data_IF_966340808279
#
_entry.id   IF_966340808279
#
_cell.length_a   1.000
_cell.length_b   1.000
_cell.length_c   1.000
_cell.angle_alpha   90.00
_cell.angle_beta   90.00
_cell.angle_gamma   90.00
#
_symmetry.space_group_name_H-M   'P 1'
#
loop_
_entity.id
_entity.type
_entity.pdbx_description
1 polymer ?
#
# COMPACT_ATOMS: atom_id res chain seq x y z
N UNK A 1 -9.30 -76.01 -23.95
CA UNK A 1 -7.85 -76.26 -23.90
C UNK A 1 -7.54 -74.54 -23.84
N UNK A 2 -7.09 -74.20 -22.55
CA UNK A 2 -6.41 -72.69 -22.65
C UNK A 2 -4.94 -73.05 -22.44
N UNK A 3 -4.00 -72.51 -22.86
CA UNK A 3 -2.57 -72.66 -22.91
C UNK A 3 -2.19 -71.90 -21.27
N UNK A 4 -1.85 -72.05 -20.62
CA UNK A 4 -1.36 -71.60 -19.19
C UNK A 4 -0.02 -71.69 -19.91
N UNK A 5 0.71 -70.22 -20.23
CA UNK A 5 1.92 -70.35 -20.43
C UNK A 5 2.56 -69.71 -19.03
N UNK A 6 3.69 -70.86 -18.33
CA UNK A 6 4.54 -70.92 -17.32
C UNK A 6 5.17 -70.07 -17.38
N UNK A 7 5.36 -69.30 -17.07
CA UNK A 7 6.83 -68.24 -16.74
C UNK A 7 6.99 -67.85 -15.35
N UNK A 8 8.46 -68.40 -14.86
CA UNK A 8 8.99 -68.73 -14.18
C UNK A 8 8.15 -69.16 -12.29
N UNK A 9 7.80 -70.59 -13.06
CA UNK A 9 7.45 -71.59 -12.20
C UNK A 9 6.47 -71.06 -11.04
N UNK A 10 5.68 -69.59 -11.40
CA UNK A 10 4.23 -69.59 -10.20
C UNK A 10 3.35 -69.69 -11.65
N UNK A 11 2.57 -70.77 -11.30
CA UNK A 11 0.83 -70.60 -11.47
C UNK A 11 0.07 -69.57 -11.83
N UNK A 12 0.04 -68.85 -12.67
CA UNK A 12 -0.67 -67.40 -12.57
C UNK A 12 -2.24 -68.05 -13.30
N UNK A 13 -2.94 -68.12 -12.04
CA UNK A 13 -4.40 -67.99 -11.81
C UNK A 13 -4.89 -67.14 -12.30
N UNK A 14 -6.50 -66.90 -12.66
CA UNK A 14 -6.92 -65.37 -13.08
C UNK A 14 -7.22 -64.10 -11.97
N UNK A 15 -7.19 -64.77 -10.63
CA UNK A 15 -7.08 -64.30 -9.21
C UNK A 15 -5.81 -63.12 -9.02
N UNK A 16 -4.86 -63.33 -9.38
CA UNK A 16 -3.14 -63.33 -9.48
C UNK A 16 -3.36 -61.93 -10.43
N UNK A 17 -4.14 -62.03 -11.74
CA UNK A 17 -4.17 -61.15 -12.87
C UNK A 17 -5.41 -60.03 -12.10
N UNK A 18 -6.46 -60.36 -11.43
CA UNK A 18 -6.80 -59.76 -10.88
C UNK A 18 -6.86 -59.01 -9.77
N UNK A 19 -5.75 -59.38 -8.88
CA UNK A 19 -4.94 -58.50 -7.68
C UNK A 19 -4.07 -57.92 -8.36
N UNK A 20 -3.65 -57.91 -9.43
CA UNK A 20 -2.09 -57.18 -10.69
C UNK A 20 -2.97 -55.80 -10.79
N UNK A 21 -4.20 -56.11 -11.56
CA UNK A 21 -4.79 -54.99 -11.83
C UNK A 21 -5.55 -54.39 -11.04
N UNK A 22 -6.03 -54.76 -10.21
CA UNK A 22 -6.56 -53.77 -8.79
C UNK A 22 -5.23 -52.85 -8.29
N UNK A 23 -4.02 -53.44 -8.06
CA UNK A 23 -3.31 -53.11 -7.00
C UNK A 23 -2.08 -51.66 -7.69
N UNK A 24 -2.45 -51.72 -9.81
CA UNK A 24 -1.89 -50.74 -10.86
C UNK A 24 -2.86 -49.95 -10.85
N UNK A 25 -4.37 -50.36 -10.62
CA UNK A 25 -5.56 -49.30 -10.53
C UNK A 25 -5.40 -48.30 -9.27
N UNK A 26 -5.41 -48.83 -8.29
CA UNK A 26 -4.81 -48.08 -6.88
C UNK A 26 -3.56 -47.56 -6.97
N UNK A 27 -2.75 -47.94 -7.46
CA UNK A 27 -1.25 -47.30 -7.41
C UNK A 27 -1.47 -45.57 -8.57
N UNK A 28 -2.25 -45.92 -9.95
CA UNK A 28 -2.43 -45.01 -10.72
C UNK A 28 -3.44 -43.82 -9.86
N UNK A 29 -4.48 -44.30 -9.40
CA UNK A 29 -5.24 -43.57 -8.51
C UNK A 29 -4.43 -43.02 -7.19
N UNK A 30 -3.62 -43.20 -6.57
CA UNK A 30 -2.92 -42.51 -5.77
C UNK A 30 -1.84 -41.68 -6.72
N UNK A 31 -1.35 -41.94 -7.48
CA UNK A 31 0.22 -41.13 -8.25
C UNK A 31 -1.32 -40.11 -8.88
N UNK A 32 -2.12 -40.39 -9.76
CA UNK A 32 -2.96 -39.49 -10.05
C UNK A 32 -3.24 -38.53 -8.92
N UNK A 33 -4.24 -39.26 -7.90
CA UNK A 33 -4.11 -37.92 -6.85
C UNK A 33 -2.93 -37.06 -5.92
N UNK A 34 -1.80 -37.40 -6.31
CA UNK A 34 -1.13 -36.93 -5.58
C UNK A 34 0.00 -36.00 -6.69
N UNK A 35 -0.18 -36.32 -7.90
CA UNK A 35 0.70 -35.58 -8.83
C UNK A 35 -0.79 -34.51 -9.65
N UNK A 36 -1.63 -34.69 -10.07
CA UNK A 36 -2.61 -34.15 -10.54
C UNK A 36 -2.94 -32.75 -10.06
N UNK A 37 -2.90 -32.33 -8.70
CA UNK A 37 -3.31 -31.51 -8.05
C UNK A 37 -2.23 -30.33 -8.15
N UNK A 38 -1.19 -30.34 -7.86
CA UNK A 38 0.32 -29.65 -8.08
C UNK A 38 0.42 -29.45 -9.43
N UNK A 39 0.85 -29.94 -10.31
CA UNK A 39 0.72 -29.99 -11.95
C UNK A 39 -0.40 -28.95 -12.87
N UNK A 40 -1.70 -29.20 -11.84
CA UNK A 40 -3.11 -28.65 -12.69
C UNK A 40 -3.04 -27.64 -12.40
N UNK A 41 -2.68 -27.23 -10.78
CA UNK A 41 -2.32 -25.95 -10.22
C UNK A 41 -1.33 -24.76 -10.82
N UNK A 42 0.00 -25.32 -11.31
CA UNK A 42 1.03 -24.64 -12.19
C UNK A 42 0.02 -24.57 -13.16
N UNK A 43 -0.32 -25.45 -13.95
CA UNK A 43 -0.80 -25.24 -15.56
C UNK A 43 -1.89 -24.34 -15.14
N UNK A 44 -2.79 -24.46 -14.52
CA UNK A 44 -3.97 -23.26 -14.42
C UNK A 44 -3.59 -21.61 -14.13
N UNK A 45 -2.51 -21.64 -13.14
CA UNK A 45 -2.04 -20.36 -12.94
C UNK A 45 -0.95 -19.81 -14.52
N UNK A 46 -0.28 -20.61 -15.11
CA UNK A 46 0.43 -20.49 -16.17
C UNK A 46 -0.98 -19.41 -17.26
N UNK A 47 -1.95 -21.03 -17.48
CA UNK A 47 -2.88 -19.97 -18.46
C UNK A 47 -4.21 -18.87 -17.86
N UNK A 48 -4.03 -18.57 -16.82
CA UNK A 48 -4.41 -17.75 -16.06
C UNK A 48 -4.14 -16.19 -16.12
N UNK A 49 -2.59 -16.10 -15.86
CA UNK A 49 -1.81 -15.30 -16.34
C UNK A 49 -1.35 -15.03 -17.66
N UNK A 50 -1.41 -15.88 -18.41
CA UNK A 50 -1.78 -15.80 -20.21
C UNK A 50 -2.70 -15.17 -20.35
N UNK A 51 -3.79 -15.30 -19.91
CA UNK A 51 -5.10 -14.82 -20.21
C UNK A 51 -5.37 -13.29 -19.91
N UNK A 52 -4.53 -13.14 -18.58
CA UNK A 52 -4.04 -11.54 -18.13
C UNK A 52 -3.64 -10.97 -19.32
N UNK A 53 -2.70 -11.28 -20.23
CA UNK A 53 -1.84 -10.69 -20.72
C UNK A 53 -0.31 -10.60 -20.77
N UNK A 54 -0.08 -11.90 -20.08
CA UNK A 54 1.53 -12.50 -19.37
C UNK A 54 2.09 -13.46 -20.33
N UNK A 55 3.08 -12.97 -21.02
CA UNK A 55 3.81 -13.82 -22.30
C UNK A 55 4.64 -14.84 -21.68
N UNK A 56 5.60 -14.49 -20.88
CA UNK A 56 6.42 -15.60 -19.77
C UNK A 56 6.11 -15.74 -18.86
N UNK A 57 5.59 -16.72 -18.50
CA UNK A 57 5.15 -17.45 -16.74
C UNK A 57 5.81 -18.44 -17.15
N UNK A 58 6.82 -18.16 -15.82
CA UNK A 58 7.25 -19.59 -14.59
C UNK A 58 6.87 -19.67 -13.26
N UNK A 59 6.82 -20.80 -12.85
CA UNK A 59 6.46 -21.14 -11.48
C UNK A 59 7.40 -22.08 -11.32
N UNK A 60 8.15 -21.97 -10.17
CA UNK A 60 9.30 -23.07 -10.08
C UNK A 60 8.47 -24.43 -9.24
N UNK A 61 8.11 -24.22 -8.66
CA UNK A 61 7.05 -24.73 -7.79
C UNK A 61 6.12 -24.39 -6.98
N UNK A 62 5.05 -25.09 -6.73
CA UNK A 62 3.44 -25.39 -6.41
C UNK A 62 2.28 -26.41 -6.05
N UNK A 63 2.33 -26.34 -4.99
CA UNK A 63 2.17 -27.35 -3.71
C UNK A 63 0.26 -27.22 -3.62
N UNK A 64 -0.31 -27.75 -3.80
CA UNK A 64 -1.76 -27.69 -3.57
C UNK A 64 -2.69 -28.74 -2.75
N UNK A 65 -2.69 -28.95 -1.43
CA UNK A 65 -3.20 -29.58 -0.44
C UNK A 65 -4.48 -29.62 -0.45
N UNK A 66 -5.22 -30.35 -0.81
CA UNK A 66 -6.54 -29.88 -0.84
C UNK A 66 -7.09 -30.54 0.76
N UNK A 67 -6.92 -31.85 1.22
CA UNK A 67 -7.24 -32.34 2.51
C UNK A 67 -6.63 -31.28 3.32
N UNK A 68 -5.92 -30.62 3.36
CA UNK A 68 -5.42 -29.65 4.96
C UNK A 68 -5.45 -27.98 4.33
N UNK A 69 -6.19 -28.20 3.14
CA UNK A 69 -6.50 -26.61 3.25
C UNK A 69 -5.01 -25.75 2.59
N UNK A 70 -4.25 -26.39 2.28
CA UNK A 70 -2.80 -25.71 2.14
C UNK A 70 -2.73 -25.24 0.37
N UNK A 71 -2.20 -23.66 -0.25
CA UNK A 71 -1.79 -23.95 -1.25
C UNK A 71 -0.49 -22.76 -0.86
N UNK A 72 0.66 -23.49 -1.95
CA UNK A 72 2.07 -22.95 -1.75
C UNK A 72 2.79 -22.77 -3.22
N UNK A 73 2.88 -21.86 -3.63
CA UNK A 73 3.69 -20.99 -4.46
C UNK A 73 4.84 -20.56 -4.54
N UNK A 74 5.98 -21.26 -4.88
CA UNK A 74 7.02 -20.56 -4.39
C UNK A 74 8.01 -20.25 -6.22
N UNK A 75 8.64 -19.04 -6.28
CA UNK A 75 9.49 -18.39 -7.33
C UNK A 75 8.76 -18.47 -8.50
N UNK A 76 7.43 -17.30 -8.33
CA UNK A 76 6.64 -17.13 -9.85
C UNK A 76 7.08 -15.78 -10.31
N UNK A 77 7.40 -15.62 -11.50
CA UNK A 77 7.71 -14.66 -12.19
C UNK A 77 6.95 -14.78 -13.73
N UNK A 78 5.88 -13.61 -13.74
CA UNK A 78 5.26 -13.48 -14.77
C UNK A 78 5.59 -12.41 -15.19
N UNK A 79 6.07 -12.33 -16.71
CA UNK A 79 6.11 -11.20 -17.49
C UNK A 79 5.39 -10.81 -18.47
N UNK A 80 4.89 -9.18 -18.30
CA UNK A 80 4.03 -8.98 -19.69
C UNK A 80 5.00 -8.49 -20.88
N UNK A 81 4.36 -8.15 -22.02
CA UNK A 81 5.28 -8.40 -23.97
C UNK A 81 5.93 -6.94 -23.13
N UNK A 82 5.56 -5.91 -22.28
CA UNK A 82 5.94 -4.63 -22.28
C UNK A 82 5.88 -4.25 -20.56
N UNK A 83 7.13 -4.29 -19.85
CA UNK A 83 7.03 -3.42 -18.48
C UNK A 83 7.70 -4.23 -17.70
N UNK A 84 7.60 -3.94 -15.84
CA UNK A 84 8.14 -4.86 -15.36
C UNK A 84 7.50 -6.01 -15.06
N UNK A 85 8.94 -7.26 -14.57
CA UNK A 85 8.54 -8.84 -14.25
C UNK A 85 7.24 -8.40 -13.34
N UNK A 86 6.30 -9.50 -12.97
CA UNK A 86 5.71 -9.35 -11.63
C UNK A 86 6.60 -10.66 -11.02
N UNK A 87 7.04 -9.99 -9.96
CA UNK A 87 7.76 -11.54 -9.02
C UNK A 87 7.02 -11.32 -7.76
N UNK A 88 7.16 -12.91 -7.90
CA UNK A 88 6.29 -13.51 -6.53
C UNK A 88 7.80 -14.43 -5.65
N UNK A 89 8.01 -14.27 -4.64
CA UNK A 89 9.02 -15.22 -3.90
C UNK A 89 8.92 -16.63 -3.60
N UNK A 90 7.62 -16.10 -2.59
CA UNK A 90 6.67 -17.17 -2.00
C UNK A 90 5.19 -16.67 -1.51
N UNK A 91 4.31 -17.65 -2.05
CA UNK A 91 2.79 -17.36 -1.68
C UNK A 91 2.30 -18.56 -0.69
N UNK A 92 1.99 -18.12 0.14
CA UNK A 92 1.32 -19.12 1.41
C UNK A 92 -0.25 -18.75 1.39
N UNK A 93 -1.18 -19.70 1.07
CA UNK A 93 -2.33 -20.04 1.61
C UNK A 93 -3.04 -20.60 2.04
N UNK A 94 -3.07 -20.42 3.75
CA UNK A 94 -3.84 -22.13 4.52
C UNK A 94 -5.73 -20.86 4.96
N UNK A 95 -6.53 -22.43 4.55
CA UNK A 95 -8.23 -22.44 4.33
C UNK A 95 -8.50 -23.28 4.56
N UNK A 96 -9.89 -23.11 4.95
CA UNK A 96 -10.72 -24.20 6.22
C UNK A 96 -11.42 -24.45 5.19
N UNK A 97 -12.10 -25.81 4.54
CA UNK A 97 -13.13 -26.42 3.63
C UNK A 97 -14.45 -26.52 4.57
N UNK A 98 -14.26 -27.18 5.63
CA UNK A 98 -16.15 -27.08 6.41
C UNK A 98 -16.87 -25.59 6.65
N UNK A 99 -16.08 -24.38 6.26
CA UNK A 99 -17.05 -22.96 6.47
C UNK A 99 -17.47 -22.60 4.94
N UNK A 100 -16.85 -23.21 3.80
CA UNK A 100 -17.54 -23.48 2.41
C UNK A 100 -18.90 -23.51 2.67
N UNK A 101 -18.99 -24.85 3.27
CA UNK A 101 -20.28 -25.49 3.20
C UNK A 101 -21.46 -24.43 3.52
N UNK A 102 -20.90 -23.60 4.42
CA UNK A 102 -21.71 -22.16 5.32
C UNK A 102 -21.72 -21.12 4.64
N UNK A 103 -21.55 -20.73 3.07
CA UNK A 103 -20.91 -19.56 2.61
C UNK A 103 -20.15 -19.02 3.56
N UNK A 104 -19.27 -19.67 3.61
CA UNK A 104 -17.85 -18.77 4.66
C UNK A 104 -16.82 -19.40 4.26
N UNK A 105 -15.66 -17.70 3.62
CA UNK A 105 -14.19 -18.24 3.55
C UNK A 105 -13.46 -17.81 4.29
N UNK A 106 -12.85 -18.99 5.17
CA UNK A 106 -12.05 -19.18 6.16
C UNK A 106 -10.67 -19.03 5.96
N UNK A 107 -9.56 -17.85 5.91
CA UNK A 107 -8.32 -18.17 5.23
C UNK A 107 -7.59 -18.18 7.13
N UNK A 108 -7.45 -19.01 6.91
CA UNK A 108 -6.02 -18.93 8.53
C UNK A 108 -4.34 -18.61 8.39
N UNK A 109 -3.98 -18.15 7.29
CA UNK A 109 -3.05 -17.53 6.51
C UNK A 109 -2.88 -17.36 5.11
N UNK A 110 -2.99 -15.58 5.46
CA UNK A 110 -2.34 -15.06 3.72
C UNK A 110 -1.23 -14.90 3.75
N UNK A 111 0.17 -15.57 3.58
CA UNK A 111 1.13 -14.88 3.65
C UNK A 111 2.36 -14.72 1.91
N UNK A 112 2.24 -13.51 1.64
CA UNK A 112 3.37 -13.05 0.57
C UNK A 112 4.53 -12.63 0.90
N UNK A 113 5.45 -12.88 0.13
CA UNK A 113 7.05 -12.52 0.41
C UNK A 113 7.36 -12.29 -1.22
N UNK A 114 8.77 -11.29 -0.94
CA UNK A 114 9.44 -11.07 -2.23
C UNK A 114 8.61 -10.50 -3.25
N UNK A 115 7.38 -9.75 -2.96
CA UNK A 115 6.55 -9.10 -4.03
C UNK A 115 6.68 -7.82 -5.10
N UNK A 116 7.09 -7.89 -6.27
CA UNK A 116 8.02 -6.78 -6.55
C UNK A 116 6.20 -6.39 -7.74
N UNK A 117 5.95 -4.91 -7.31
CA UNK A 117 4.93 -4.24 -7.63
C UNK A 117 5.53 -3.03 -8.10
N UNK A 118 5.58 -2.57 -9.59
CA UNK A 118 5.70 -1.48 -10.38
C UNK A 118 4.10 -0.94 -11.30
N UNK A 119 3.70 0.23 -10.70
CA UNK A 119 2.86 0.81 -10.60
C UNK A 119 3.58 2.12 -11.56
N UNK A 120 2.46 2.49 -13.07
CA UNK A 120 3.35 3.55 -13.32
C UNK A 120 1.72 4.33 -13.83
N UNK A 121 1.58 5.37 -13.56
CA UNK A 121 0.69 6.49 -14.05
C UNK A 121 0.88 6.55 -15.56
N UNK A 122 -0.28 6.57 -16.52
CA UNK A 122 -0.21 6.84 -17.97
C UNK A 122 -0.63 8.43 -18.16
N UNK A 123 -0.16 8.77 -19.43
CA UNK A 123 -0.63 9.83 -19.80
C UNK A 123 -1.71 9.96 -20.87
N UNK A 124 -2.98 10.57 -19.86
CA UNK A 124 -4.36 10.74 -20.43
C UNK A 124 -4.98 9.97 -19.45
N UNK A 125 -4.36 9.64 -18.22
CA UNK A 125 -4.96 8.72 -16.82
C UNK A 125 -5.01 7.54 -16.93
N UNK A 126 -5.24 7.01 -15.45
CA UNK A 126 -5.11 5.54 -15.58
C UNK A 126 -3.89 5.02 -15.02
N UNK A 127 -3.55 4.05 -14.57
CA UNK A 127 -2.61 2.91 -13.62
C UNK A 127 -2.02 2.06 -14.97
N UNK A 128 -1.08 1.63 -14.59
CA UNK A 128 -0.44 0.06 -15.06
C UNK A 128 0.24 -0.33 -14.11
N UNK A 129 -0.06 -1.53 -13.57
CA UNK A 129 0.80 -2.03 -13.11
C UNK A 129 1.68 -3.52 -13.46
N UNK A 130 2.69 -3.68 -13.79
CA UNK A 130 3.48 -4.84 -13.93
C UNK A 130 3.18 -4.98 -15.45
N UNK A 131 3.16 -3.69 -16.20
CA UNK A 131 3.48 -3.85 -17.68
C UNK A 131 1.42 -3.92 -17.87
N UNK A 132 0.18 -4.41 -17.11
CA UNK A 132 -0.79 -4.56 -17.04
C UNK A 132 -1.53 -3.10 -16.97
N UNK A 133 -2.86 -2.74 -17.79
CA UNK A 133 -3.90 -1.78 -17.98
C UNK A 133 -4.50 -2.28 -16.64
N UNK A 134 -4.60 -1.46 -15.62
CA UNK A 134 -5.56 -1.86 -14.44
C UNK A 134 -6.50 -1.01 -15.16
N UNK A 135 -7.53 -1.39 -15.89
CA UNK A 135 -9.18 -1.16 -16.67
C UNK A 135 -9.82 -1.27 -14.78
N UNK A 136 -9.85 -0.18 -14.52
CA UNK A 136 -11.05 0.42 -13.31
C UNK A 136 -12.46 -0.28 -14.29
N UNK A 137 -12.80 -1.37 -14.04
CA UNK A 137 -13.98 -1.17 -14.06
C UNK A 137 -15.03 -0.35 -13.39
N UNK A 138 -15.64 0.50 -13.56
CA UNK A 138 -16.19 1.65 -13.99
C UNK A 138 -17.58 1.06 -14.10
N UNK A 139 -18.34 0.24 -12.99
CA UNK A 139 -19.83 0.16 -13.32
C UNK A 139 -20.49 1.12 -14.00
N UNK A 140 -21.21 1.31 -15.04
CA UNK A 140 -21.73 2.51 -15.25
C UNK A 140 -22.84 3.69 -14.44
N UNK A 141 -22.43 4.18 -13.69
CA UNK A 141 -23.39 5.50 -13.23
C UNK A 141 -25.00 4.71 -13.84
N UNK A 142 -25.69 4.04 -13.09
CA UNK A 142 -27.27 4.26 -13.63
C UNK A 142 -27.73 2.49 -13.96
N UNK A 143 -26.80 1.43 -14.02
CA UNK A 143 -27.27 0.14 -13.46
C UNK A 143 -27.65 -0.28 -12.11
N UNK A 144 -28.51 -0.65 -11.87
CA UNK A 144 -28.93 -0.95 -10.79
C UNK A 144 -27.66 -2.18 -10.41
N UNK A 145 -26.99 -1.82 -9.73
CA UNK A 145 -27.04 -3.08 -9.11
C UNK A 145 -27.93 -3.97 -8.66
N UNK A 146 -27.96 -5.51 -9.53
CA UNK A 146 -28.88 -6.61 -8.90
C UNK A 146 -28.93 -6.51 -7.91
N UNK A 147 -29.64 -5.88 -6.31
CA UNK A 147 -30.02 -6.83 -5.04
C UNK A 147 -30.09 -7.49 -4.97
N UNK A 148 -29.37 -8.89 -5.63
CA UNK A 148 -29.96 -10.36 -5.69
C UNK A 148 -29.71 -10.56 -4.19
N UNK A 149 -30.85 -11.12 -3.56
CA UNK A 149 -30.58 -11.83 -2.42
C UNK A 149 -30.29 -13.02 -2.33
N UNK A 150 -28.73 -13.35 -2.64
CA UNK A 150 -28.28 -14.31 -2.97
C UNK A 150 -27.04 -14.12 -1.14
N UNK A 151 -27.22 -15.13 -0.77
CA UNK A 151 -26.83 -15.15 0.48
C UNK A 151 -25.41 -14.76 0.78
N UNK A 152 -25.09 -13.61 0.99
CA UNK A 152 -23.68 -12.88 1.02
C UNK A 152 -22.54 -13.69 1.97
N UNK A 153 -21.28 -13.98 1.03
CA UNK A 153 -20.37 -15.30 1.27
C UNK A 153 -19.68 -13.93 2.37
N UNK A 154 -19.11 -14.69 3.31
CA UNK A 154 -18.49 -14.15 4.59
C UNK A 154 -16.98 -14.38 3.97
N UNK A 155 -16.30 -13.86 4.71
CA UNK A 155 -14.72 -13.86 4.53
C UNK A 155 -14.19 -13.69 5.68
N UNK A 156 -13.42 -14.39 6.21
CA UNK A 156 -12.71 -14.13 7.31
C UNK A 156 -11.34 -14.26 7.19
N UNK A 157 -10.47 -13.53 7.18
CA UNK A 157 -8.86 -13.90 7.34
C UNK A 157 -8.32 -13.74 9.08
N UNK A 158 -7.53 -14.59 9.50
CA UNK A 158 -6.74 -14.58 11.06
C UNK A 158 -5.74 -13.90 10.46
N UNK A 159 -4.94 -14.15 9.82
CA UNK A 159 -3.02 -13.46 9.25
C UNK A 159 -3.55 -12.92 8.04
N UNK A 160 -2.93 -11.78 7.64
CA UNK A 160 -2.00 -11.53 6.34
C UNK A 160 -1.12 -11.20 6.52
N UNK A 161 -0.21 -11.38 5.82
CA UNK A 161 1.44 -10.93 6.16
C UNK A 161 1.67 -10.79 5.03
N UNK A 162 2.60 -9.56 4.76
CA UNK A 162 3.54 -9.38 3.06
C UNK A 162 4.97 -9.07 3.77
N UNK A 163 6.16 -9.73 3.31
CA UNK A 163 7.09 -9.00 3.67
C UNK A 163 8.65 -8.89 2.72
N UNK A 164 9.47 -8.50 2.98
CA UNK A 164 10.38 -8.28 1.86
C UNK A 164 10.22 -7.86 0.55
N UNK A 165 8.93 -7.04 0.82
CA UNK A 165 8.26 -6.89 -0.88
C UNK A 165 8.32 -5.26 -1.16
N UNK A 166 8.43 -5.22 -2.55
CA UNK A 166 9.00 -3.75 -2.98
C UNK A 166 7.86 -3.27 -4.06
N UNK A 167 7.15 -1.78 -3.63
CA UNK A 167 6.43 -1.11 -4.35
C UNK A 167 7.64 -0.21 -5.05
N UNK A 168 7.37 -0.20 -6.83
CA UNK A 168 7.23 1.15 -7.29
C UNK A 168 6.60 1.88 -7.83
N UNK A 169 6.45 3.35 -7.71
CA UNK A 169 5.73 3.98 -8.30
C UNK A 169 6.72 5.01 -9.30
N UNK A 170 5.79 5.22 -10.35
CA UNK A 170 6.19 6.09 -11.18
C UNK A 170 5.41 6.79 -11.94
N UNK A 171 5.07 8.44 -11.44
CA UNK A 171 4.59 9.56 -12.25
C UNK A 171 4.88 10.65 -12.97
N UNK A 172 5.24 10.59 -14.58
CA UNK A 172 6.09 11.06 -15.16
C UNK A 172 7.40 11.12 -14.83
N UNK A 173 7.85 12.59 -14.36
CA UNK A 173 10.09 11.84 -13.76
C UNK A 173 9.82 11.69 -12.32
N UNK A 174 8.12 11.55 -11.61
CA UNK A 174 8.35 11.47 -9.89
C UNK A 174 8.36 9.79 -10.00
N UNK A 175 9.51 9.34 -8.99
CA UNK A 175 9.68 7.62 -8.35
C UNK A 175 9.54 8.18 -6.83
N UNK A 176 8.21 6.77 -6.85
CA UNK A 176 8.52 6.76 -5.02
C UNK A 176 9.14 5.15 -5.29
N UNK A 177 9.81 4.95 -3.96
CA UNK A 177 10.49 3.31 -3.84
C UNK A 177 9.53 3.28 -2.25
N UNK A 178 8.83 2.26 -2.22
CA UNK A 178 8.19 1.28 -1.05
C UNK A 178 9.27 0.14 -0.48
N UNK A 179 9.65 0.20 0.23
CA UNK A 179 10.43 -1.54 0.76
C UNK A 179 9.86 -1.60 1.66
N UNK A 180 9.20 -2.49 1.82
CA UNK A 180 8.02 -3.61 2.36
C UNK A 180 9.10 -4.22 3.23
N UNK A 181 9.38 -3.89 4.64
CA UNK A 181 10.17 -5.32 5.36
C UNK A 181 8.74 -6.18 5.90
N UNK A 182 8.00 -5.26 6.57
CA UNK A 182 6.99 -6.27 7.00
C UNK A 182 5.60 -5.38 6.97
N UNK A 183 4.38 -6.19 6.57
CA UNK A 183 3.04 -5.49 6.57
C UNK A 183 2.11 -6.77 7.22
N UNK A 184 1.45 -6.42 8.55
CA UNK A 184 0.85 -7.67 8.94
C UNK A 184 -0.65 -6.72 9.38
N UNK A 185 -1.93 -7.82 9.57
CA UNK A 185 -3.00 -7.45 9.09
C UNK A 185 -3.33 -8.47 9.94
N UNK A 186 -4.15 -8.68 11.29
CA UNK A 186 -4.78 -9.76 11.93
C UNK A 186 -6.43 -9.59 12.14
N UNK A 187 -7.29 -10.62 12.15
CA UNK A 187 -8.70 -10.72 12.25
C UNK A 187 -9.16 -10.29 11.75
N UNK A 188 -9.52 -10.10 10.64
CA UNK A 188 -9.91 -9.48 9.71
C UNK A 188 -11.50 -10.42 9.24
N UNK A 189 -12.64 -9.76 9.73
CA UNK A 189 -13.54 -10.47 9.91
C UNK A 189 -15.09 -9.69 8.56
N UNK A 190 -15.73 -10.13 7.71
CA UNK A 190 -16.15 -9.19 7.07
C UNK A 190 -18.02 -9.17 7.82
N UNK A 191 -18.41 -10.34 8.40
CA UNK A 191 -19.27 -10.71 9.30
C UNK A 191 -19.32 -9.88 10.48
N UNK A 192 -18.52 -9.60 11.16
CA UNK A 192 -18.06 -8.78 12.25
C UNK A 192 -18.03 -7.32 11.81
N UNK A 193 -18.38 -6.24 10.99
CA UNK A 193 -18.36 -4.89 10.72
C UNK A 193 -18.05 -4.18 11.80
N UNK A 194 -18.27 -4.35 13.21
CA UNK A 194 -17.59 -3.64 14.44
C UNK A 194 -16.34 -3.83 14.64
N UNK A 195 -15.24 -5.21 13.95
CA UNK A 195 -14.49 -4.84 14.42
C UNK A 195 -13.82 -4.41 13.50
N UNK A 196 -12.23 -4.14 14.07
CA UNK A 196 -11.31 -3.18 14.00
C UNK A 196 -10.12 -3.48 13.97
N UNK A 197 -9.88 -4.43 12.93
CA UNK A 197 -8.67 -5.54 12.60
C UNK A 197 -7.65 -4.32 12.47
N UNK A 198 -6.17 -4.72 13.49
CA UNK A 198 -4.98 -4.10 14.18
C UNK A 198 -4.42 -4.23 12.44
N UNK A 199 -3.61 -3.30 11.98
CA UNK A 199 -2.36 -3.79 10.91
C UNK A 199 -1.14 -3.22 11.39
N UNK A 200 0.04 -2.89 10.97
CA UNK A 200 1.07 -2.56 10.88
C UNK A 200 2.22 -3.00 10.39
N UNK A 201 2.75 -1.58 9.67
CA UNK A 201 3.60 -1.54 8.12
C UNK A 201 5.00 -0.99 8.91
N UNK A 202 6.11 -1.87 8.52
CA UNK A 202 7.47 -1.21 8.61
C UNK A 202 7.86 -1.29 7.27
N UNK A 203 9.33 -0.33 7.14
CA UNK A 203 9.57 -0.74 5.63
C UNK A 203 10.27 0.83 6.02
N UNK A 204 10.93 1.23 4.12
CA UNK A 204 11.54 2.41 3.90
C UNK A 204 10.38 3.20 3.17
N UNK A 205 10.67 4.47 2.87
CA UNK A 205 10.44 5.06 1.67
C UNK A 205 11.05 6.15 0.99
N UNK A 206 11.69 5.84 -0.32
CA UNK A 206 12.88 6.21 -0.92
C UNK A 206 14.06 6.69 0.33
N UNK A 207 14.20 5.08 1.09
CA UNK A 207 15.48 5.01 1.95
C UNK A 207 14.94 5.32 3.15
N UNK A 208 13.97 6.63 3.52
CA UNK A 208 13.62 7.11 4.31
C UNK A 208 12.88 5.85 5.34
N UNK A 209 13.08 6.01 6.41
CA UNK A 209 12.62 4.57 7.15
C UNK A 209 11.09 4.96 8.16
N UNK A 210 10.72 4.01 7.62
CA UNK A 210 8.78 4.65 7.65
C UNK A 210 8.27 3.21 8.46
N UNK A 211 7.27 3.62 9.86
CA UNK A 211 6.52 2.84 10.71
C UNK A 211 4.86 3.33 10.71
N UNK A 212 3.88 2.39 10.06
CA UNK A 212 2.53 2.63 10.35
C UNK A 212 1.74 1.76 10.91
N UNK A 213 1.54 2.03 12.01
CA UNK A 213 0.14 0.96 12.99
C UNK A 213 -0.87 1.54 13.21
N UNK A 214 -1.86 0.71 13.22
CA UNK A 214 -3.10 1.38 13.17
C UNK A 214 -4.21 0.40 13.30
N UNK A 215 -5.09 0.62 13.42
CA UNK A 215 -6.49 -0.18 13.10
C UNK A 215 -7.69 0.13 11.62
N UNK A 216 -8.12 -0.59 11.50
CA UNK A 216 -9.13 -0.33 10.56
C UNK A 216 -10.49 -0.98 10.49
N UNK A 217 -11.87 -0.48 10.16
CA UNK A 217 -12.95 -1.08 10.16
C UNK A 217 -13.88 -1.20 8.77
N UNK A 218 -13.09 -1.96 7.81
CA UNK A 218 -13.63 -2.07 6.40
C UNK A 218 -14.64 -2.27 6.29
N UNK A 219 -15.28 -2.86 6.62
CA UNK A 219 -16.46 -3.73 6.80
C UNK A 219 -18.18 -2.74 7.52
N UNK A 220 -17.59 -2.07 8.13
CA UNK A 220 -18.67 -1.05 8.93
C UNK A 220 -19.42 -0.41 8.25
N UNK A 221 -20.38 -0.07 8.28
CA UNK A 221 -21.67 0.90 7.62
C UNK A 221 -20.63 2.11 7.35
N UNK A 222 -20.12 2.42 8.13
CA UNK A 222 -19.27 3.74 7.80
C UNK A 222 -17.89 3.41 8.13
N UNK A 223 -17.18 2.89 6.88
CA UNK A 223 -15.68 2.65 6.79
C UNK A 223 -14.52 3.42 7.23
N UNK A 224 -14.10 2.68 8.85
CA UNK A 224 -12.99 3.82 9.59
C UNK A 224 -11.70 3.59 9.20
N UNK A 225 -10.75 4.44 10.09
CA UNK A 225 -9.54 3.98 10.52
C UNK A 225 -8.85 4.63 11.00
N UNK A 226 -7.95 4.52 11.89
CA UNK A 226 -7.50 5.01 12.93
C UNK A 226 -5.66 4.25 12.50
N UNK A 227 -4.59 5.67 12.75
CA UNK A 227 -2.86 5.27 12.31
C UNK A 227 -2.34 6.00 12.84
N UNK A 228 -1.33 5.56 13.45
CA UNK A 228 -0.03 6.07 13.99
C UNK A 228 0.80 6.01 12.71
N UNK A 229 1.40 7.18 12.36
CA UNK A 229 2.56 6.69 11.42
C UNK A 229 4.09 8.03 11.67
N UNK A 230 4.92 7.36 11.78
CA UNK A 230 6.29 8.03 11.71
C UNK A 230 6.97 7.62 10.46
N UNK A 231 8.15 8.76 9.93
CA UNK A 231 8.32 8.61 8.85
C UNK A 231 10.16 9.54 9.15
N UNK A 232 11.37 8.53 9.47
CA UNK A 232 12.33 9.45 10.00
C UNK A 232 13.96 9.96 8.59
N UNK A 233 14.20 10.97 8.42
CA UNK A 233 15.30 10.81 7.45
C UNK A 233 15.00 11.28 6.07
N UNK A 234 13.86 11.19 5.92
CA UNK A 234 13.34 12.00 4.37
C UNK A 234 14.06 12.95 3.46
N UNK A 235 14.91 12.49 2.79
CA UNK A 235 15.75 13.39 2.13
C UNK A 235 14.26 14.06 0.90
N UNK A 236 14.16 15.38 1.14
CA UNK A 236 12.94 16.53 0.26
C UNK A 236 13.98 16.84 -1.51
N UNK A 237 15.07 15.96 -1.22
CA UNK A 237 15.64 16.58 -2.92
C UNK A 237 14.93 15.18 -3.70
N UNK A 238 14.62 13.97 -3.04
CA UNK A 238 14.20 13.10 -3.88
C UNK A 238 12.38 13.33 -4.28
N UNK A 239 11.88 14.53 -3.41
CA UNK A 239 10.38 14.59 -3.70
C UNK A 239 10.62 15.66 -4.61
N UNK A 240 11.41 16.22 -6.16
CA UNK A 240 11.43 17.64 -6.26
C UNK A 240 11.05 17.48 -7.55
N UNK A 241 10.82 16.38 -7.96
CA UNK A 241 9.66 16.26 -9.15
C UNK A 241 8.04 16.02 -8.78
N UNK A 242 8.25 15.59 -7.87
CA UNK A 242 6.26 15.82 -6.70
C UNK A 242 6.10 17.66 -6.51
N UNK A 243 6.99 18.07 -6.31
CA UNK A 243 7.60 19.49 -5.68
C UNK A 243 7.00 20.52 -6.99
N UNK A 244 7.98 19.80 -7.89
CA UNK A 244 7.57 20.70 -9.51
C UNK A 244 6.18 20.34 -9.79
N UNK A 245 5.56 19.68 -9.49
CA UNK A 245 3.63 19.63 -10.22
C UNK A 245 3.32 21.09 -9.04
N UNK A 246 3.62 21.54 -8.14
CA UNK A 246 3.16 22.50 -7.10
C UNK A 246 3.59 23.52 -7.69
N UNK A 247 5.07 23.72 -8.54
CA UNK A 247 5.57 25.06 -9.03
C UNK A 247 6.71 24.99 -8.18
N UNK A 248 7.07 23.77 -7.32
CA UNK A 248 8.13 24.23 -6.37
C UNK A 248 9.35 23.33 -6.56
N UNK A 249 10.90 24.24 -7.04
CA UNK A 249 11.28 24.11 -7.18
C UNK A 249 12.98 24.10 -6.20
N UNK A 250 13.94 22.98 -6.35
CA UNK A 250 15.45 23.23 -5.13
C UNK A 250 14.70 22.89 -3.98
N UNK A 251 13.99 22.24 -3.87
CA UNK A 251 13.30 21.50 -2.59
C UNK A 251 14.53 20.65 -2.02
N UNK A 252 15.18 20.74 -0.69
CA UNK A 252 16.11 20.15 -0.33
C UNK A 252 16.03 20.03 1.55
N UNK A 253 16.53 19.17 2.25
CA UNK A 253 16.84 19.20 4.04
C UNK A 253 16.35 17.71 3.89
N UNK A 254 16.10 17.43 5.45
CA UNK A 254 15.69 16.29 5.56
C UNK A 254 14.56 16.03 6.61
N UNK A 255 13.62 15.43 6.77
CA UNK A 255 12.56 15.53 7.24
C UNK A 255 12.15 14.49 8.49
N UNK A 256 11.56 14.64 9.15
CA UNK A 256 11.59 13.61 10.34
C UNK A 256 9.63 13.67 10.78
N UNK A 257 8.81 12.64 10.57
CA UNK A 257 7.34 12.60 10.43
C UNK A 257 6.59 12.41 11.45
N UNK A 258 5.96 12.72 12.83
CA UNK A 258 5.20 12.05 13.61
C UNK A 258 3.77 11.93 13.11
N UNK A 259 2.77 11.71 13.07
CA UNK A 259 1.24 11.49 13.10
C UNK A 259 0.32 10.45 13.22
N UNK A 260 -0.53 11.08 13.80
CA UNK A 260 -1.82 10.38 14.31
C UNK A 260 -2.95 10.92 13.38
N UNK A 261 -3.63 9.88 12.86
CA UNK A 261 -4.94 10.37 12.40
C UNK A 261 -5.73 9.65 12.06
N UNK A 262 -6.88 9.66 12.10
CA UNK A 262 -8.41 8.66 12.07
C UNK A 262 -9.86 9.36 11.16
N UNK A 263 -9.92 8.55 10.16
CA UNK A 263 -11.27 8.99 9.73
C UNK A 263 -12.71 7.80 9.37
N UNK A 264 -13.45 8.66 8.91
CA UNK A 264 -14.66 7.82 8.68
C UNK A 264 -15.20 7.72 7.45
N UNK A 265 -15.38 7.51 6.51
CA UNK A 265 -16.17 7.43 5.25
C UNK A 265 -17.41 7.48 5.72
N UNK A 266 -18.22 8.69 5.18
CA UNK A 266 -19.65 8.90 5.17
C UNK A 266 -20.33 8.77 3.92
N UNK A 267 -21.43 8.44 3.58
CA UNK A 267 -22.20 8.87 2.43
C UNK A 267 -21.86 10.37 1.88
N UNK A 268 -21.78 11.06 2.49
CA UNK A 268 -21.48 12.52 2.56
C UNK A 268 -19.61 13.03 2.44
N UNK A 269 -18.79 11.83 2.56
CA UNK A 269 -17.70 11.99 1.71
C UNK A 269 -17.05 11.63 3.02
N UNK A 270 -15.78 11.76 2.80
CA UNK A 270 -14.79 11.62 3.87
C UNK A 270 -14.53 12.42 5.23
N UNK A 271 -14.60 12.15 6.03
CA UNK A 271 -14.58 12.94 7.47
C UNK A 271 -12.92 12.23 8.12
N UNK A 272 -11.84 13.27 8.14
CA UNK A 272 -10.39 12.88 8.41
C UNK A 272 -10.42 14.10 9.88
N UNK A 273 -9.38 13.61 10.95
CA UNK A 273 -8.67 14.11 11.81
C UNK A 273 -7.52 13.74 12.03
N UNK A 274 -6.48 14.76 12.10
CA UNK A 274 -5.21 14.67 12.04
C UNK A 274 -4.43 15.30 13.48
N UNK A 275 -3.39 15.06 13.88
CA UNK A 275 -2.19 15.71 14.54
C UNK A 275 -0.89 15.36 14.37
N UNK A 276 -0.17 16.04 14.69
CA UNK A 276 1.45 15.39 14.13
C UNK A 276 2.34 16.42 14.25
N UNK A 277 3.53 16.45 14.44
CA UNK A 277 4.71 17.00 14.41
C UNK A 277 5.52 17.07 12.92
N UNK A 278 6.12 17.64 12.45
CA UNK A 278 7.14 17.60 11.32
C UNK A 278 8.33 18.22 11.35
N UNK A 279 9.26 17.68 11.17
CA UNK A 279 10.27 18.67 11.59
C UNK A 279 11.16 18.18 10.32
N UNK A 280 12.04 19.93 9.58
CA UNK A 280 12.65 19.88 8.41
C UNK A 280 14.03 20.39 8.91
N UNK A 281 15.64 19.83 8.74
CA UNK A 281 16.68 20.05 8.97
C UNK A 281 16.95 20.76 7.69
N UNK A 282 17.57 21.63 7.81
CA UNK A 282 18.71 22.06 6.74
C UNK A 282 17.49 22.46 5.43
N UNK A 283 16.26 22.87 5.44
CA UNK A 283 15.29 23.42 4.65
C UNK A 283 16.07 24.22 3.52
N UNK A 284 15.98 23.91 2.51
CA UNK A 284 16.46 24.64 1.16
C UNK A 284 15.09 24.77 0.13
N UNK A 285 14.70 25.89 -0.19
CA UNK A 285 13.90 25.83 -1.54
C UNK A 285 14.10 27.24 -2.30
N UNK A 286 14.25 26.93 -3.62
CA UNK A 286 14.61 28.08 -4.66
C UNK A 286 13.78 29.10 -5.98
N UNK A 287 12.43 28.13 -5.95
CA UNK A 287 10.93 29.26 -6.36
C UNK A 287 9.81 28.15 -5.15
N UNK A 288 8.88 29.09 -5.59
CA UNK A 288 8.25 30.45 -5.91
C UNK A 288 9.61 31.71 -5.12
N UNK A 289 9.54 31.15 -4.11
CA UNK A 289 10.93 32.29 -3.65
C UNK A 289 12.12 31.58 -2.81
N UNK A 290 13.01 31.98 -2.60
CA UNK A 290 14.23 31.08 -2.38
C UNK A 290 14.38 31.43 -1.01
N UNK A 291 14.02 30.20 -0.29
CA UNK A 291 13.74 30.13 1.16
C UNK A 291 15.13 29.28 2.02
N UNK A 292 15.32 29.16 3.05
CA UNK A 292 16.38 28.39 3.45
C UNK A 292 16.34 28.61 5.16
N UNK A 293 15.87 26.97 5.82
CA UNK A 293 16.00 27.97 7.30
C UNK A 293 17.17 26.48 7.53
N UNK A 294 17.85 26.61 8.82
CA UNK A 294 19.00 25.65 9.70
C UNK A 294 17.13 24.88 10.31
N UNK A 295 16.77 24.64 10.55
CA UNK A 295 15.60 24.01 11.21
C UNK A 295 14.11 24.82 11.12
N UNK A 296 13.25 23.82 10.56
CA UNK A 296 12.30 23.87 10.58
C UNK A 296 11.21 23.29 11.00
N UNK A 297 10.36 23.62 12.43
CA UNK A 297 9.36 22.40 13.25
C UNK A 297 8.08 22.73 12.92
N UNK A 298 7.11 22.02 12.36
CA UNK A 298 5.49 22.22 12.34
C UNK A 298 4.84 21.47 13.37
N UNK A 299 4.36 21.97 14.34
CA UNK A 299 3.45 21.20 15.36
C UNK A 299 1.67 21.39 14.47
N UNK A 300 1.40 20.64 14.64
CA UNK A 300 -0.29 20.42 13.79
C UNK A 300 -0.91 19.52 15.02
N UNK A 301 -1.66 20.99 15.99
CA UNK A 301 -2.09 20.55 17.48
C UNK A 301 -3.52 20.71 16.71
N UNK A 302 -4.42 20.20 15.77
CA UNK A 302 -5.06 19.25 14.68
C UNK A 302 -5.86 19.89 13.65
N UNK A 303 -5.92 19.01 12.90
CA UNK A 303 -6.48 19.28 11.56
C UNK A 303 -7.86 18.39 11.77
N UNK A 304 -9.10 19.05 11.08
CA UNK A 304 -10.31 18.06 10.88
C UNK A 304 -10.79 18.67 9.61
N UNK A 305 -11.54 17.74 9.05
CA UNK A 305 -12.26 18.12 7.37
C UNK A 305 -12.72 17.49 7.08
N UNK A 306 -14.30 17.56 7.35
CA UNK A 306 -15.70 16.80 6.96
C UNK A 306 -16.73 17.98 6.52
N UNK A 307 -17.33 17.27 5.07
CA UNK A 307 -18.08 17.69 4.81
C UNK A 307 -17.93 18.55 3.84
N UNK A 308 -16.29 19.04 3.53
CA UNK A 308 -15.98 20.30 2.28
C UNK A 308 -15.46 21.29 4.04
N UNK A 309 -15.61 21.10 5.27
CA UNK A 309 -15.27 22.20 5.98
C UNK A 309 -13.71 21.60 6.31
N UNK A 310 -13.28 22.77 6.79
CA UNK A 310 -11.39 22.25 7.14
C UNK A 310 -11.51 23.26 8.61
N UNK A 311 -11.19 22.67 9.56
CA UNK A 311 -10.59 23.43 10.91
C UNK A 311 -9.24 22.82 10.74
N UNK A 312 -8.25 24.19 11.36
CA UNK A 312 -7.24 23.28 11.35
C UNK A 312 -6.19 24.45 12.04
N UNK A 313 -5.04 24.11 13.31
CA UNK A 313 -4.33 24.66 14.35
C UNK A 313 -3.27 24.52 13.94
N UNK A 314 -2.39 25.15 14.15
CA UNK A 314 -1.15 24.71 14.09
C UNK A 314 0.25 25.70 13.97
N UNK A 315 1.34 25.50 14.99
CA UNK A 315 2.35 26.29 15.20
C UNK A 315 3.51 25.81 14.18
N UNK A 316 4.19 26.73 13.84
CA UNK A 316 5.53 26.68 12.89
C UNK A 316 6.71 28.10 13.98
N UNK A 317 7.74 26.77 13.73
CA UNK A 317 8.83 27.40 14.02
C UNK A 317 10.17 27.00 13.53
N UNK A 318 10.67 28.24 13.05
CA UNK A 318 11.59 28.13 12.30
C UNK A 318 12.99 29.14 12.77
N UNK A 319 13.99 28.69 12.47
CA UNK A 319 15.51 28.84 13.05
C UNK A 319 16.57 29.10 11.78
N UNK A 320 16.94 30.55 11.96
CA UNK A 320 18.16 30.49 10.61
C UNK A 320 17.70 30.82 9.40
N UNK A 321 16.63 31.60 9.72
CA UNK A 321 15.51 31.84 8.06
C UNK A 321 16.10 32.45 7.44
N UNK A 322 16.47 32.02 6.17
CA UNK A 322 16.43 33.50 4.96
C UNK A 322 15.65 32.95 3.99
N UNK A 323 15.20 34.92 3.39
CA UNK A 323 14.03 35.00 2.20
C UNK A 323 15.33 35.73 1.67
N UNK A 324 14.84 35.40 0.10
CA UNK A 324 15.23 35.80 -0.93
C UNK A 324 14.39 36.14 -2.63
N UNK A 325 14.27 37.27 -3.25
CA UNK A 325 13.42 37.63 -3.59
C UNK A 325 14.58 38.41 -4.92
N UNK A 326 14.40 38.55 -6.24
CA UNK A 326 14.68 39.61 -6.89
C UNK A 326 15.24 40.50 -7.02
N UNK A 327 14.25 41.47 -5.89
CA UNK A 327 14.53 42.81 -5.52
C UNK A 327 15.00 42.74 -4.22
N UNK A 328 14.82 42.22 -2.97
CA UNK A 328 15.28 41.80 -1.91
C UNK A 328 15.81 40.66 -1.21
N UNK A 329 16.15 40.64 -0.03
CA UNK A 329 17.08 39.90 0.71
C UNK A 329 16.69 40.13 2.48
N UNK A 330 16.39 38.57 3.19
CA UNK A 330 15.86 39.17 4.39
C UNK A 330 16.23 37.91 5.53
N UNK A 331 16.61 38.18 6.67
CA UNK A 331 16.82 36.86 7.36
C UNK A 331 16.32 36.75 8.70
N UNK A 332 16.44 36.33 9.81
CA UNK A 332 15.56 36.54 10.97
C UNK A 332 15.98 34.59 11.57
N UNK A 333 16.64 35.14 13.03
CA UNK A 333 17.09 34.03 13.49
C UNK A 333 16.27 33.37 14.26
N UNK A 334 14.64 33.32 14.09
CA UNK A 334 13.70 33.01 14.90
C UNK A 334 12.37 33.56 14.40
N UNK A 335 11.55 32.54 13.80
CA UNK A 335 10.46 33.05 12.98
C UNK A 335 9.30 31.68 13.68
N UNK A 336 8.34 32.57 14.40
CA UNK A 336 7.41 31.64 14.85
C UNK A 336 6.25 31.99 14.20
N UNK A 337 5.16 31.49 13.65
CA UNK A 337 3.50 31.45 13.45
C UNK A 337 2.51 30.71 13.84
N UNK A 338 2.07 31.16 14.47
CA UNK A 338 0.87 30.57 15.17
C UNK A 338 -0.38 30.57 14.98
N UNK A 339 -0.66 29.63 14.04
CA UNK A 339 -2.26 29.49 13.47
C UNK A 339 -3.35 29.09 14.04
N UNK A 340 -3.94 29.99 15.24
CA UNK A 340 -4.64 29.34 16.09
C UNK A 340 -5.67 29.00 16.19
N UNK A 341 -5.99 29.48 14.35
CA UNK A 341 -7.37 28.93 13.62
C UNK A 341 -7.34 29.13 12.27
N UNK A 342 -7.65 28.17 11.18
CA UNK A 342 -7.78 27.78 9.58
C UNK A 342 -8.99 27.26 9.41
N UNK A 343 -9.93 27.87 9.46
CA UNK A 343 -11.23 27.87 8.64
C UNK A 343 -12.31 28.04 7.38
N UNK A 344 -11.86 26.59 6.83
CA UNK A 344 -12.88 26.91 5.54
C UNK A 344 -13.72 26.18 5.28
N UNK A 345 -15.07 27.21 5.17
CA UNK A 345 -16.32 26.27 4.81
C UNK A 345 -17.06 27.50 3.67
N UNK A 346 -17.58 26.60 3.23
CA UNK A 346 -18.86 27.12 1.72
C UNK A 346 -18.28 28.26 1.00
N UNK A 347 -16.78 28.41 0.92
CA UNK A 347 -15.85 29.28 0.50
C UNK A 347 -15.23 30.10 0.92
N UNK A 348 -15.97 30.15 2.70
CA UNK A 348 -15.27 31.27 3.37
C UNK A 348 -14.08 30.86 4.07
N UNK A 349 -12.85 31.93 4.28
CA UNK A 349 -11.45 31.51 4.52
C UNK A 349 -11.51 32.38 6.07
N UNK A 350 -11.60 31.69 7.39
CA UNK A 350 -11.67 32.14 8.53
C UNK A 350 -9.85 32.39 8.87
N UNK A 351 -9.26 32.97 9.68
CA UNK A 351 -7.97 33.23 10.06
C UNK A 351 -7.71 34.05 11.16
N UNK A 352 -7.12 33.16 11.76
CA UNK A 352 -6.86 33.89 12.90
C UNK A 352 -5.22 33.01 13.73
N UNK A 353 -4.39 34.05 13.80
CA UNK A 353 -2.48 33.64 14.05
C UNK A 353 -1.95 34.95 14.73
N UNK A 354 -0.68 34.32 14.86
CA UNK A 354 0.15 35.69 15.17
C UNK A 354 1.48 34.66 14.90
N UNK A 355 2.50 36.21 14.16
CA UNK A 355 3.49 36.07 13.72
C UNK A 355 4.77 37.09 14.57
N UNK A 356 5.17 36.40 14.97
CA UNK A 356 6.99 36.58 16.05
C UNK A 356 8.02 36.27 14.98
N UNK A 357 8.69 37.54 14.82
CA UNK A 357 10.52 36.91 14.21
C UNK A 357 11.41 37.76 15.57
N UNK A 358 12.49 37.21 15.44
CA UNK A 358 13.95 37.90 15.98
C UNK A 358 14.98 38.02 15.35
N UNK A 359 15.78 38.66 15.59
CA UNK A 359 17.11 39.84 14.97
C UNK A 359 16.93 39.61 12.96
N UNK A 360 15.95 40.33 12.98
CA UNK A 360 15.57 40.84 11.52
C UNK A 360 16.11 41.72 10.85
N UNK A 361 16.93 41.14 9.58
CA UNK A 361 17.56 41.94 8.63
C UNK A 361 17.13 41.98 7.63
N UNK A 362 17.16 42.86 6.86
CA UNK A 362 16.72 43.37 4.93
C UNK A 362 17.46 44.35 4.79
N UNK A 363 17.35 43.91 3.10
CA UNK A 363 18.50 44.71 2.04
C UNK A 363 17.60 44.60 1.04
N UNK A 364 17.27 45.66 0.55
CA UNK A 364 16.58 45.83 -0.95
C UNK A 364 17.30 47.20 -1.79
N UNK A 365 16.70 47.15 -2.77
CA UNK A 365 17.62 48.20 -3.77
C UNK A 365 17.62 49.58 -2.90
N UNK A 366 16.96 50.10 -2.05
CA UNK A 366 16.11 51.50 -1.74
C UNK A 366 16.64 51.63 -0.12
N UNK A 367 17.39 50.62 -0.01
CA UNK A 367 18.11 50.63 1.63
C UNK A 367 18.04 49.30 2.56
N UNK A 368 18.81 49.14 3.47
CA UNK A 368 18.69 48.40 4.47
C UNK A 368 18.35 48.86 6.09
N UNK A 369 17.62 47.61 6.56
CA UNK A 369 17.37 47.93 8.06
C UNK A 369 17.36 46.84 8.78
N UNK A 370 17.28 46.92 10.09
CA UNK A 370 17.15 45.97 11.09
C UNK A 370 16.52 45.82 12.18
N UNK A 371 15.74 45.03 12.65
CA UNK A 371 14.56 45.43 14.02
C UNK A 371 15.17 43.76 14.82
N UNK A 372 14.77 44.13 16.51
CA UNK A 372 15.22 43.10 17.19
C UNK A 372 14.42 42.26 17.14
N UNK A 373 12.67 42.54 16.86
CA UNK A 373 11.56 41.74 17.33
C UNK A 373 10.64 42.51 16.47
N UNK A 374 9.96 41.16 15.98
CA UNK A 374 8.71 41.70 15.36
C UNK A 374 7.66 40.54 16.03
N UNK A 375 6.16 41.12 16.36
CA UNK A 375 4.91 40.20 16.90
C UNK A 375 3.98 40.94 16.79
#
# INVERSE_FOLDING_TARGET
>A
MLLGKQIFGVTIRRRHLVAALVLLATLAVVLAWTLLPSAGLRWGLVKTLRGLGMVEVSVSDADLSLFRGNLVVRRMVARPPQGAALGIKDFTLRFRWAPLLNKRVVLDRVALEGVEIDIQRREGGGFIINGLPLAIAATPPGQPADAGTGTEWGIDVAALELSDSRLVLTDGDARAEIAIQRLTVENLHSRDPASAPGFTLLGTLNGATIKIQGSVSPFADEPSFNLDAALRGLDLSQLHAIAAQAGVTGLGGHTDLSLTAGGTLHDAGLALRANGTLRVEGLALASPVAVSAGRLALDLGHAAWEGGRLDLAATLDATAVTVKTAAAEGTAATVRLDLGKLGFAGGRLDLGGSLAATAITGKAEGGSGSAATLG
#
